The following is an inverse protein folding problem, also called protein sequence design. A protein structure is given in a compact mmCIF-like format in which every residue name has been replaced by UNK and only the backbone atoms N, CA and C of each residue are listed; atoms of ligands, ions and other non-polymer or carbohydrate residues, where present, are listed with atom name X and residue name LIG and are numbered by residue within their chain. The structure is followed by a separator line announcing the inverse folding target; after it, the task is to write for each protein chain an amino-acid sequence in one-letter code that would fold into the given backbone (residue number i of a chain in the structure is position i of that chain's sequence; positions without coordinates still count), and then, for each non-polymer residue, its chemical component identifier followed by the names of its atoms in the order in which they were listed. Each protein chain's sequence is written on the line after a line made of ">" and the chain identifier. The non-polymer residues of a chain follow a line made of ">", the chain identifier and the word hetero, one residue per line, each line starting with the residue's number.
data_IF_479190970216
#
_entry.id   IF_479190970216
#
_cell.length_a   1.000
_cell.length_b   1.000
_cell.length_c   1.000
_cell.angle_alpha   90.00
_cell.angle_beta   90.00
_cell.angle_gamma   90.00
#
_symmetry.space_group_name_H-M   'P 1'
#
loop_
_entity.id
_entity.type
_entity.pdbx_description
1 polymer ?
#
# COMPACT_ATOMS: atom_id res chain seq x y z
N UNK A 1 6.69 108.55 12.55
CA UNK A 1 5.02 108.49 11.85
C UNK A 1 4.98 107.77 11.23
N UNK A 2 3.83 107.29 11.10
CA UNK A 2 3.57 105.98 9.98
C UNK A 2 4.60 104.65 9.35
N UNK A 3 3.56 103.30 9.22
CA UNK A 3 2.33 102.95 9.91
C UNK A 3 2.37 101.38 9.12
N UNK A 4 1.97 100.75 9.63
CA UNK A 4 1.74 99.01 9.72
C UNK A 4 1.36 98.63 8.26
N UNK A 5 0.84 97.67 7.30
CA UNK A 5 0.26 96.66 6.25
C UNK A 5 1.00 95.81 6.03
N UNK A 6 0.59 94.33 6.66
CA UNK A 6 0.93 93.53 6.27
C UNK A 6 0.85 93.01 5.04
N UNK A 7 1.61 91.91 4.19
CA UNK A 7 1.22 90.83 3.09
C UNK A 7 2.56 89.91 3.08
N UNK A 8 1.83 88.37 3.74
CA UNK A 8 2.45 87.41 4.14
C UNK A 8 2.04 86.50 2.72
N UNK A 9 3.13 86.52 1.96
CA UNK A 9 3.43 86.08 0.81
C UNK A 9 3.67 84.67 1.30
N UNK A 10 2.54 82.92 1.26
CA UNK A 10 3.04 81.82 1.49
C UNK A 10 3.45 81.22 0.18
N UNK A 11 4.73 80.92 0.09
CA UNK A 11 5.63 80.60 -0.70
C UNK A 11 5.72 78.93 -0.30
N UNK A 12 4.99 77.76 -0.78
CA UNK A 12 5.10 76.44 -0.28
C UNK A 12 6.28 76.09 -0.47
N UNK A 13 7.49 75.33 0.00
CA UNK A 13 8.21 74.31 0.73
C UNK A 13 8.10 73.24 1.44
N UNK A 14 7.23 72.29 0.54
CA UNK A 14 7.07 71.10 1.39
C UNK A 14 7.11 69.79 0.14
N UNK A 15 8.04 69.62 -0.36
CA UNK A 15 8.48 68.04 -0.91
C UNK A 15 9.03 66.79 0.41
N UNK A 16 7.65 67.01 0.71
CA UNK A 16 7.62 65.49 1.54
C UNK A 16 7.47 64.54 1.10
N UNK A 17 8.22 63.67 0.45
CA UNK A 17 8.87 62.61 0.27
C UNK A 17 8.23 61.77 1.02
N UNK A 18 7.23 61.04 1.01
CA UNK A 18 6.32 60.41 1.97
C UNK A 18 7.14 58.97 1.97
N UNK A 19 8.48 59.35 3.52
CA UNK A 19 8.55 57.61 3.61
C UNK A 19 7.86 57.01 3.64
N UNK A 20 6.78 56.23 3.94
CA UNK A 20 6.37 55.19 4.26
C UNK A 20 6.84 54.25 5.13
N UNK A 21 6.77 53.89 6.53
CA UNK A 21 7.46 53.10 7.08
C UNK A 21 7.97 51.69 6.55
N UNK A 22 8.90 51.60 6.40
CA UNK A 22 9.41 49.81 5.87
C UNK A 22 8.32 48.88 6.79
N UNK A 23 7.40 48.20 6.53
CA UNK A 23 6.43 47.52 7.44
C UNK A 23 6.87 46.10 6.44
N UNK A 24 7.21 45.15 7.70
CA UNK A 24 8.12 44.40 7.66
C UNK A 24 7.24 43.59 7.23
N UNK A 25 7.81 42.74 6.28
CA UNK A 25 6.81 41.44 5.54
C UNK A 25 6.65 40.11 6.53
N UNK A 26 5.07 40.19 6.35
CA UNK A 26 4.63 38.97 7.03
C UNK A 26 5.19 37.97 7.17
N UNK A 27 5.13 36.83 7.61
CA UNK A 27 5.80 35.57 7.54
C UNK A 27 4.27 34.87 7.70
N UNK A 28 4.40 33.69 6.06
CA UNK A 28 3.32 33.03 5.86
C UNK A 28 3.26 31.85 6.28
N UNK A 29 2.32 31.23 6.98
CA UNK A 29 1.97 30.02 7.20
C UNK A 29 2.48 29.00 5.72
N UNK A 30 2.95 27.39 6.06
CA UNK A 30 2.75 26.20 5.03
C UNK A 30 2.75 25.22 6.13
N UNK A 31 1.76 24.18 5.43
CA UNK A 31 1.44 23.59 6.47
C UNK A 31 1.56 21.74 5.47
N UNK A 32 2.16 21.10 5.68
CA UNK A 32 2.52 20.11 4.90
C UNK A 32 1.58 18.43 5.23
N UNK A 33 0.76 17.77 4.37
CA UNK A 33 0.24 16.55 4.31
C UNK A 33 0.49 15.98 3.42
N UNK A 34 -0.58 14.61 3.31
CA UNK A 34 -0.19 13.62 2.61
C UNK A 34 1.14 12.60 2.85
N UNK A 35 1.28 12.36 1.32
CA UNK A 35 2.84 11.49 1.14
C UNK A 35 2.68 9.87 1.83
N UNK A 36 1.70 9.41 2.57
CA UNK A 36 1.43 8.39 3.71
C UNK A 36 1.15 6.69 2.27
N UNK A 37 2.20 6.17 2.33
CA UNK A 37 1.96 5.08 0.63
C UNK A 37 2.58 3.88 0.93
N UNK A 38 2.72 3.16 0.29
CA UNK A 38 3.45 1.44 0.22
C UNK A 38 4.45 1.66 -0.60
N UNK A 39 5.88 1.53 -0.23
CA UNK A 39 7.00 1.54 -0.70
C UNK A 39 6.67 0.30 -2.29
N UNK A 40 7.50 0.76 -3.06
CA UNK A 40 7.45 0.23 -4.45
C UNK A 40 6.43 0.00 -5.23
N UNK A 41 5.09 0.33 -4.64
CA UNK A 41 3.75 0.88 -5.57
C UNK A 41 3.49 2.18 -6.15
N UNK A 42 2.18 2.55 -6.28
CA UNK A 42 1.87 4.29 -7.07
C UNK A 42 2.40 5.54 -6.42
N UNK A 43 3.03 6.38 -7.30
CA UNK A 43 3.15 7.18 -6.26
C UNK A 43 2.62 7.98 -5.39
N UNK A 44 3.35 8.66 -4.15
CA UNK A 44 1.98 9.52 -3.30
C UNK A 44 1.73 11.01 -3.46
N UNK A 45 1.08 11.81 -3.37
CA UNK A 45 0.29 13.00 -3.34
C UNK A 45 0.77 13.35 -1.97
N UNK A 46 1.90 14.28 -1.74
CA UNK A 46 1.99 15.22 -0.68
C UNK A 46 1.02 16.87 -1.04
N UNK A 47 0.68 16.86 -0.07
CA UNK A 47 0.22 18.25 -0.29
C UNK A 47 0.53 19.73 0.37
N UNK A 48 1.00 20.85 0.46
CA UNK A 48 1.02 21.87 0.93
C UNK A 48 0.38 23.05 0.67
N UNK A 49 -0.03 23.40 2.13
CA UNK A 49 -1.48 24.23 2.56
C UNK A 49 -0.36 25.30 3.01
N UNK A 50 -0.66 26.99 2.23
CA UNK A 50 -0.13 28.08 2.48
C UNK A 50 -1.05 28.62 2.66
N UNK A 51 -0.77 29.88 3.53
CA UNK A 51 -1.74 31.25 3.78
C UNK A 51 -1.51 32.16 2.94
N UNK A 52 -0.65 31.67 1.57
CA UNK A 52 -0.96 33.14 0.55
C UNK A 52 -0.62 32.34 -0.54
N UNK A 53 -1.05 32.77 -1.74
CA UNK A 53 -0.42 32.44 -3.09
C UNK A 53 1.25 32.33 -3.30
N UNK A 54 1.97 31.26 -4.00
CA UNK A 54 2.98 31.52 -4.24
C UNK A 54 3.75 29.81 -4.91
N UNK A 55 4.93 29.78 -5.06
CA UNK A 55 5.35 28.68 -4.91
C UNK A 55 6.10 27.64 -4.19
N UNK A 56 5.66 26.35 -4.20
CA UNK A 56 6.04 25.43 -3.02
C UNK A 56 7.48 24.39 -3.63
N UNK A 57 8.60 24.45 -2.99
CA UNK A 57 9.29 23.50 -3.64
C UNK A 57 9.44 22.19 -2.40
N UNK A 58 9.14 21.40 -2.80
CA UNK A 58 8.91 20.17 -1.81
C UNK A 58 10.24 19.39 -2.00
N UNK A 59 10.68 18.47 -0.68
CA UNK A 59 11.82 17.68 -0.17
C UNK A 59 11.54 16.79 0.58
N UNK A 60 12.12 15.25 0.28
CA UNK A 60 12.10 14.06 0.93
C UNK A 60 13.33 13.90 1.63
N UNK A 61 13.51 13.89 2.91
CA UNK A 61 14.57 13.23 4.01
C UNK A 61 16.01 14.16 2.88
N UNK A 62 15.70 16.11 3.10
CA UNK A 62 16.48 16.93 2.48
C UNK A 62 16.94 17.05 1.69
N UNK A 63 16.40 15.76 0.43
CA UNK A 63 16.47 16.18 -1.29
C UNK A 63 15.31 17.03 -1.51
N UNK A 64 15.47 17.38 -2.96
CA UNK A 64 14.31 18.40 -3.62
C UNK A 64 13.76 16.97 -4.35
N UNK A 65 12.37 16.93 -4.41
CA UNK A 65 11.56 15.84 -5.22
C UNK A 65 11.34 16.01 -6.60
N UNK A 66 12.15 15.52 -7.54
CA UNK A 66 12.43 15.55 -9.17
C UNK A 66 11.41 16.10 -9.78
N UNK A 67 10.56 17.73 -10.34
CA UNK A 67 8.99 17.88 -10.55
C UNK A 67 8.64 18.63 -9.55
N UNK A 68 9.62 18.62 -8.25
CA UNK A 68 8.66 19.61 -7.38
C UNK A 68 9.19 20.48 -6.92
N UNK A 69 10.19 21.53 -7.26
CA UNK A 69 11.13 22.35 -7.44
C UNK A 69 10.45 23.83 -7.17
N UNK A 70 9.34 23.85 -8.33
CA UNK A 70 8.85 25.20 -7.98
C UNK A 70 7.12 24.91 -8.30
N UNK A 71 6.60 24.12 -7.54
CA UNK A 71 5.20 24.23 -7.90
C UNK A 71 4.02 24.67 -7.29
N UNK A 72 3.04 25.77 -8.08
CA UNK A 72 2.30 26.78 -8.23
C UNK A 72 1.32 26.07 -6.95
N UNK A 73 0.87 27.11 -5.96
CA UNK A 73 -0.53 26.93 -5.19
C UNK A 73 -1.30 27.58 -6.04
N UNK A 74 -3.19 26.84 -5.71
CA UNK A 74 -3.72 27.62 -6.55
C UNK A 74 -3.69 28.97 -6.16
N UNK A 75 -4.71 29.81 -6.60
CA UNK A 75 -4.86 30.94 -6.68
C UNK A 75 -6.04 31.82 -5.80
N UNK A 76 -6.52 30.55 -5.60
CA UNK A 76 -7.86 31.33 -4.53
C UNK A 76 -7.68 30.25 -3.65
N UNK A 77 -8.18 31.24 -1.65
CA UNK A 77 -8.43 29.93 -0.70
C UNK A 77 -8.90 28.98 -0.77
N UNK A 78 -8.80 27.47 0.21
CA UNK A 78 -7.20 27.28 0.40
C UNK A 78 -5.71 27.27 -0.84
N UNK A 79 -4.87 28.22 -0.88
CA UNK A 79 -3.47 27.86 -1.23
C UNK A 79 -3.02 26.43 -1.43
N UNK A 80 -2.95 25.49 -2.17
CA UNK A 80 -2.66 24.35 -2.02
C UNK A 80 -1.67 23.61 -3.28
N UNK A 81 -0.43 23.60 -3.01
CA UNK A 81 0.43 23.19 -4.22
C UNK A 81 0.47 21.08 -3.61
N UNK A 82 0.88 20.86 -4.59
CA UNK A 82 0.41 19.17 -4.88
C UNK A 82 1.71 18.49 -5.89
N UNK A 83 2.54 17.45 -4.78
CA UNK A 83 3.71 16.81 -5.15
C UNK A 83 3.35 15.29 -5.70
N UNK A 84 4.19 14.73 -6.75
CA UNK A 84 3.94 13.79 -6.95
C UNK A 84 4.74 13.10 -6.60
N UNK A 85 5.14 12.07 -5.41
CA UNK A 85 6.53 11.44 -5.00
C UNK A 85 7.07 10.10 -4.99
N UNK A 86 7.65 9.49 -5.39
CA UNK A 86 7.78 7.88 -5.02
C UNK A 86 8.69 7.67 -4.39
N UNK A 87 8.69 7.23 -2.99
CA UNK A 87 9.50 7.45 -2.31
C UNK A 87 10.76 6.03 -2.57
N UNK A 88 11.94 6.26 -1.78
CA UNK A 88 13.15 5.68 -2.46
C UNK A 88 13.21 4.54 -1.67
N UNK A 89 12.67 4.45 -0.03
CA UNK A 89 12.79 3.70 0.85
C UNK A 89 11.37 3.52 1.72
N UNK A 90 11.33 2.30 2.34
CA UNK A 90 10.21 2.02 3.26
C UNK A 90 10.77 2.51 4.58
N UNK A 91 9.85 3.14 5.30
CA UNK A 91 10.67 3.41 6.85
C UNK A 91 10.05 5.19 7.24
N UNK A 92 10.41 5.59 8.14
CA UNK A 92 9.68 7.21 8.31
C UNK A 92 10.83 7.90 7.44
N UNK A 93 10.08 8.68 6.88
CA UNK A 93 10.73 9.64 6.24
C UNK A 93 10.01 10.78 5.91
N UNK A 94 11.82 12.02 6.43
CA UNK A 94 11.21 13.64 7.03
C UNK A 94 10.66 14.24 4.99
N UNK A 95 9.32 15.10 5.08
CA UNK A 95 8.64 15.71 4.27
C UNK A 95 9.22 17.32 4.60
N UNK A 96 9.21 17.99 4.14
CA UNK A 96 9.73 19.40 3.98
C UNK A 96 9.43 20.28 2.77
N UNK A 97 8.42 21.52 2.96
CA UNK A 97 8.12 22.40 1.97
C UNK A 97 9.14 23.57 2.18
N UNK A 98 9.55 24.47 0.95
CA UNK A 98 9.88 25.72 0.98
C UNK A 98 8.57 26.57 -0.09
N UNK A 99 7.87 27.52 0.78
CA UNK A 99 7.19 28.45 0.39
C UNK A 99 7.98 29.97 0.10
N UNK A 100 7.79 30.07 -1.30
CA UNK A 100 8.06 31.26 -2.03
C UNK A 100 6.86 32.04 -2.19
N UNK A 101 6.26 33.66 -1.95
CA UNK A 101 5.15 34.05 -2.02
C UNK A 101 5.32 34.74 -3.28
N UNK A 102 4.38 34.50 -4.18
CA UNK A 102 4.13 35.39 -5.78
C UNK A 102 4.09 36.89 -5.15
N UNK A 103 3.49 37.32 -3.77
CA UNK A 103 3.91 38.84 -3.06
C UNK A 103 4.82 38.90 -2.33
N UNK A 104 6.23 39.33 -3.17
CA UNK A 104 7.23 39.28 -2.19
C UNK A 104 8.02 40.98 -1.51
N UNK A 105 6.53 41.54 -1.75
CA UNK A 105 6.52 42.91 -1.03
C UNK A 105 5.83 42.69 0.42
N UNK A 106 4.84 41.83 0.22
CA UNK A 106 4.19 41.71 1.52
C UNK A 106 4.68 40.65 2.37
N UNK A 107 5.30 39.50 1.56
CA UNK A 107 5.29 38.31 2.22
C UNK A 107 6.85 37.74 2.14
N UNK A 108 7.47 37.40 2.91
CA UNK A 108 8.92 36.44 3.15
C UNK A 108 8.38 35.01 2.84
N UNK A 109 9.76 34.40 2.36
CA UNK A 109 9.71 33.16 1.76
C UNK A 109 9.43 31.99 3.54
N UNK A 110 8.83 31.16 3.46
CA UNK A 110 8.92 30.66 4.82
C UNK A 110 9.28 28.80 4.49
N UNK A 111 9.75 27.90 5.39
CA UNK A 111 9.68 26.87 5.33
C UNK A 111 9.03 25.93 6.19
N UNK A 112 8.15 24.78 5.98
CA UNK A 112 7.63 24.29 6.89
C UNK A 112 7.96 23.46 8.52
N UNK A 113 7.03 23.09 9.01
CA UNK A 113 7.72 22.35 10.23
C UNK A 113 7.93 21.09 9.35
N UNK A 114 8.80 20.10 10.25
CA UNK A 114 9.82 18.89 9.57
C UNK A 114 7.90 17.84 9.94
N UNK A 115 7.86 17.37 8.54
CA UNK A 115 6.11 16.22 8.45
C UNK A 115 6.65 14.97 8.28
N UNK A 116 6.51 14.33 9.49
CA UNK A 116 7.35 12.90 9.44
C UNK A 116 6.26 11.55 8.90
N UNK A 117 6.18 11.26 7.20
CA UNK A 117 5.63 10.21 7.06
C UNK A 117 5.98 9.02 7.44
N UNK A 118 5.28 7.74 7.57
CA UNK A 118 5.62 5.60 7.35
C UNK A 118 5.39 5.93 6.21
N UNK A 119 6.30 4.82 5.24
CA UNK A 119 6.28 4.24 4.39
C UNK A 119 6.23 2.68 4.31
N UNK A 120 4.99 2.46 4.36
CA UNK A 120 4.82 0.80 4.64
C UNK A 120 5.31 0.06 3.82
N UNK A 121 5.80 -1.29 4.31
CA UNK A 121 6.10 -2.53 2.73
C UNK A 121 4.54 -3.06 2.91
N UNK A 122 4.55 -3.94 2.03
CA UNK A 122 3.59 -4.71 2.17
C UNK A 122 3.12 -5.94 3.36
N UNK A 123 2.29 -6.06 3.13
CA UNK A 123 2.19 -7.81 4.54
C UNK A 123 3.16 -8.90 3.91
N UNK A 124 3.10 -8.77 2.82
CA UNK A 124 3.43 -9.75 2.61
C UNK A 124 5.62 -9.59 2.46
N UNK A 125 5.76 -8.77 2.97
CA UNK A 125 6.86 -8.14 3.27
C UNK A 125 8.09 -7.75 1.52
N UNK A 126 7.34 -8.41 0.49
CA UNK A 126 7.89 -8.36 -0.74
C UNK A 126 6.98 -8.01 -1.72
N UNK A 127 7.71 -7.06 -2.65
CA UNK A 127 6.78 -6.95 -3.72
C UNK A 127 7.01 -8.01 -4.75
N UNK A 128 5.65 -8.97 -5.20
CA UNK A 128 5.68 -10.20 -5.91
C UNK A 128 4.86 -10.31 -7.06
N UNK A 129 4.58 -10.79 -8.48
CA UNK A 129 3.29 -10.67 -8.81
C UNK A 129 2.58 -11.58 -8.66
N UNK A 130 3.49 -12.67 -7.57
CA UNK A 130 2.98 -13.90 -6.70
C UNK A 130 2.46 -12.97 -5.06
N UNK A 131 0.70 -13.03 -5.32
CA UNK A 131 0.43 -12.35 -4.09
C UNK A 131 -0.41 -13.44 -3.09
N UNK A 132 0.06 -13.78 -1.96
CA UNK A 132 0.09 -14.85 -0.69
C UNK A 132 -0.78 -14.60 0.31
N UNK A 133 -1.78 -14.95 0.42
CA UNK A 133 -2.29 -15.25 1.79
C UNK A 133 -2.01 -16.64 2.57
N UNK A 134 -1.78 -16.29 3.64
CA UNK A 134 -1.44 -17.51 4.86
C UNK A 134 -2.31 -17.12 6.13
N UNK A 135 -2.56 -18.53 6.11
CA UNK A 135 -3.25 -18.26 7.75
C UNK A 135 -3.18 -19.82 8.24
N UNK A 136 -3.13 -19.63 9.70
CA UNK A 136 -2.95 -20.97 10.58
C UNK A 136 -4.47 -21.40 11.34
N UNK A 137 -4.91 -22.53 11.62
CA UNK A 137 -5.49 -23.26 12.36
C UNK A 137 -5.37 -24.37 12.74
N UNK A 138 -6.01 -24.72 14.06
CA UNK A 138 -6.08 -25.94 14.75
C UNK A 138 -6.29 -27.09 14.27
N UNK A 139 -5.62 -28.22 13.38
CA UNK A 139 -6.10 -29.64 13.52
C UNK A 139 -7.13 -29.93 14.04
N UNK A 140 -8.41 -30.30 12.92
CA UNK A 140 -9.60 -30.74 13.68
C UNK A 140 -9.34 -32.00 14.68
N UNK A 141 -9.98 -32.18 14.96
CA UNK A 141 -10.23 -33.81 15.94
C UNK A 141 -10.18 -33.47 17.53
N UNK A 142 -8.88 -32.65 17.80
CA UNK A 142 -8.23 -32.47 19.11
C UNK A 142 -9.58 -32.20 20.26
N UNK A 143 -9.07 -33.77 21.02
CA UNK A 143 -10.13 -34.17 21.90
C UNK A 143 -8.83 -33.68 23.41
N UNK A 144 -10.12 -33.26 24.94
CA UNK A 144 -8.86 -33.07 26.02
C UNK A 144 -8.97 -31.99 26.42
N UNK A 145 -7.92 -31.87 27.38
CA UNK A 145 -7.53 -30.61 27.72
C UNK A 145 -6.60 -29.57 26.30
N UNK A 146 -6.41 -30.11 25.29
CA UNK A 146 -5.65 -29.63 23.65
C UNK A 146 -6.80 -29.02 22.79
N UNK A 147 -8.39 -29.10 23.33
CA UNK A 147 -9.31 -28.46 22.20
C UNK A 147 -9.30 -26.89 22.43
N UNK A 148 -9.42 -26.43 21.47
CA UNK A 148 -9.67 -25.00 21.10
C UNK A 148 -11.02 -24.59 22.18
N UNK A 149 -10.46 -23.48 23.10
CA UNK A 149 -11.34 -23.09 23.70
C UNK A 149 -12.87 -22.47 23.65
N UNK A 150 -13.02 -22.16 21.78
CA UNK A 150 -13.95 -21.89 21.10
C UNK A 150 -14.05 -23.00 20.37
N UNK A 151 -14.91 -23.83 20.47
CA UNK A 151 -15.52 -24.65 19.62
C UNK A 151 -14.69 -25.38 18.25
N UNK A 152 -13.98 -24.07 17.25
CA UNK A 152 -13.83 -24.55 16.02
C UNK A 152 -12.29 -24.33 15.50
N UNK A 153 -12.51 -25.90 15.04
CA UNK A 153 -11.29 -26.17 14.70
C UNK A 153 -10.77 -25.28 13.30
N UNK A 154 -11.83 -24.49 12.37
CA UNK A 154 -11.40 -24.62 11.52
C UNK A 154 -11.28 -22.84 11.64
N UNK A 155 -11.88 -22.27 12.40
CA UNK A 155 -10.99 -20.65 12.63
C UNK A 155 -9.47 -19.97 12.48
N UNK A 156 -9.43 -18.78 11.90
CA UNK A 156 -7.95 -18.64 11.87
C UNK A 156 -7.84 -18.44 13.22
N UNK A 157 -6.33 -18.59 13.80
CA UNK A 157 -5.72 -18.79 14.86
C UNK A 157 -4.63 -18.67 15.08
N UNK A 158 -3.90 -18.04 15.72
CA UNK A 158 -2.15 -17.56 15.67
C UNK A 158 -1.74 -18.17 16.79
N UNK A 159 -2.49 -18.60 18.05
CA UNK A 159 -1.69 -19.04 19.06
C UNK A 159 -2.50 -20.12 19.44
N UNK A 160 -1.64 -21.02 19.91
CA UNK A 160 -1.28 -22.43 19.81
C UNK A 160 -0.80 -22.72 21.38
N UNK A 161 -0.95 -23.93 21.65
CA UNK A 161 0.12 -24.46 23.00
C UNK A 161 0.86 -25.45 22.41
N UNK A 162 1.99 -26.00 22.97
CA UNK A 162 2.18 -26.81 22.82
C UNK A 162 1.52 -28.43 22.96
N UNK A 163 1.79 -29.27 21.84
CA UNK A 163 1.06 -30.56 21.40
C UNK A 163 -0.24 -30.37 20.81
N UNK A 164 -0.29 -29.27 19.98
CA UNK A 164 -1.76 -29.08 19.23
C UNK A 164 -0.79 -28.90 17.83
N UNK A 165 -1.42 -29.75 16.89
CA UNK A 165 -1.03 -29.65 15.36
C UNK A 165 -1.65 -28.54 14.42
N UNK A 166 -0.40 -27.52 14.16
CA UNK A 166 -1.18 -26.61 13.68
C UNK A 166 -1.07 -26.67 12.29
N UNK A 167 -2.19 -25.89 11.26
CA UNK A 167 -2.37 -26.40 9.82
C UNK A 167 -2.60 -24.70 9.29
N UNK A 168 -1.11 -24.94 8.79
CA UNK A 168 -1.00 -23.79 7.60
C UNK A 168 -2.04 -23.99 6.37
N UNK A 169 -3.20 -22.98 6.30
CA UNK A 169 -3.64 -22.48 4.53
C UNK A 169 -3.08 -21.02 3.98
N UNK A 170 -2.36 -21.86 2.62
CA UNK A 170 -2.02 -21.37 1.92
C UNK A 170 -2.87 -21.19 1.00
N UNK A 171 -3.07 -19.51 0.48
CA UNK A 171 -3.54 -18.97 -0.85
C UNK A 171 -2.80 -18.73 -1.30
N UNK A 172 -3.07 -18.20 -3.46
CA UNK A 172 -2.00 -17.41 -3.85
C UNK A 172 -2.82 -16.74 -5.16
N UNK A 173 -2.06 -15.75 -5.52
CA UNK A 173 -3.23 -15.50 -7.23
C UNK A 173 -1.33 -14.72 -7.60
N UNK A 174 -1.17 -14.93 -9.25
CA UNK A 174 -0.44 -14.71 -9.81
C UNK A 174 -0.77 -13.19 -10.72
N UNK A 175 -0.60 -12.59 -10.52
CA UNK A 175 -0.33 -11.33 -11.47
C UNK A 175 -0.35 -11.54 -13.10
N UNK A 176 0.97 -12.28 -13.40
CA UNK A 176 1.69 -12.65 -14.33
C UNK A 176 0.55 -13.26 -15.41
N UNK A 177 -0.23 -13.87 -14.87
CA UNK A 177 -1.38 -14.49 -15.44
C UNK A 177 -2.58 -13.96 -15.28
N UNK A 178 -2.43 -13.21 -15.26
CA UNK A 178 -3.84 -11.71 -14.55
C UNK A 178 -4.78 -12.27 -13.65
N UNK A 179 -4.07 -12.60 -12.62
CA UNK A 179 -4.41 -13.46 -11.06
C UNK A 179 -5.09 -14.24 -11.42
N UNK A 180 -4.40 -15.45 -11.91
CA UNK A 180 -4.63 -16.71 -11.62
C UNK A 180 -4.31 -17.46 -10.23
N UNK A 181 -5.33 -18.41 -9.66
CA UNK A 181 -5.06 -18.73 -8.31
C UNK A 181 -3.93 -20.37 -8.76
N UNK A 182 -3.13 -19.87 -7.54
CA UNK A 182 -2.00 -20.66 -7.95
C UNK A 182 -2.69 -21.96 -7.31
N UNK A 183 -2.68 -22.96 -8.13
CA UNK A 183 -2.34 -24.35 -7.89
C UNK A 183 -1.81 -25.21 -8.64
N UNK A 184 -2.07 -26.71 -8.57
CA UNK A 184 -1.31 -27.58 -8.86
C UNK A 184 -1.23 -27.41 -10.86
N UNK A 185 -1.76 -26.89 -11.42
CA UNK A 185 -1.33 -26.62 -12.86
C UNK A 185 -0.08 -25.58 -13.15
N UNK A 186 -0.33 -24.43 -12.41
CA UNK A 186 0.68 -23.57 -12.33
C UNK A 186 1.51 -23.25 -11.63
N UNK A 187 1.82 -23.84 -10.19
CA UNK A 187 2.87 -24.56 -9.33
C UNK A 187 3.76 -24.86 -9.66
N UNK A 188 4.68 -24.81 -9.67
CA UNK A 188 6.16 -25.89 -9.72
C UNK A 188 6.43 -26.38 -8.23
N UNK A 189 6.76 -25.59 -7.27
CA UNK A 189 6.88 -25.99 -5.96
C UNK A 189 6.09 -24.90 -4.79
N UNK A 190 5.84 -25.50 -3.68
CA UNK A 190 5.00 -25.08 -2.65
C UNK A 190 5.67 -25.53 -1.46
N UNK A 191 6.08 -24.62 -0.24
CA UNK A 191 6.62 -25.01 0.75
C UNK A 191 6.84 -23.91 2.32
N UNK A 192 7.10 -24.08 3.54
CA UNK A 192 7.23 -23.65 4.45
C UNK A 192 8.59 -23.99 5.00
N UNK A 193 9.41 -22.77 5.30
CA UNK A 193 10.61 -23.05 5.98
C UNK A 193 9.94 -22.49 7.58
N UNK A 194 10.39 -23.55 8.41
CA UNK A 194 10.17 -23.07 9.65
C UNK A 194 11.38 -22.85 10.82
N UNK A 195 11.51 -21.72 11.39
CA UNK A 195 12.90 -21.88 12.20
C UNK A 195 13.17 -22.87 13.52
N UNK A 196 14.06 -23.57 13.15
CA UNK A 196 14.52 -24.96 14.24
C UNK A 196 13.66 -26.11 13.79
N UNK A 197 13.08 -25.95 12.24
CA UNK A 197 12.37 -27.44 11.95
C UNK A 197 13.46 -27.59 10.56
N UNK A 198 14.39 -28.48 10.31
CA UNK A 198 15.74 -29.03 9.78
C UNK A 198 15.00 -28.99 7.97
N UNK A 199 13.95 -29.76 8.03
CA UNK A 199 13.42 -29.82 6.33
C UNK A 199 12.17 -29.36 6.41
N UNK A 200 12.18 -28.24 5.41
CA UNK A 200 10.90 -27.51 4.78
C UNK A 200 9.83 -28.53 5.00
N UNK A 201 8.55 -27.67 5.35
CA UNK A 201 7.41 -28.36 5.30
C UNK A 201 6.94 -28.73 4.05
N UNK A 202 6.67 -29.31 3.19
CA UNK A 202 5.32 -29.12 1.84
C UNK A 202 4.51 -28.65 1.96
N UNK A 203 3.96 -27.98 1.18
CA UNK A 203 2.70 -27.76 0.52
C UNK A 203 1.68 -28.81 -0.76
N UNK A 204 0.84 -29.21 0.13
CA UNK A 204 -0.11 -29.94 -0.55
C UNK A 204 -1.38 -29.23 -0.73
N UNK A 205 -1.74 -29.01 -2.20
CA UNK A 205 -3.13 -28.40 -2.21
C UNK A 205 -3.95 -29.22 -2.64
N UNK A 206 -5.02 -29.22 -1.85
CA UNK A 206 -6.65 -30.32 -1.95
C UNK A 206 -7.91 -29.32 -1.73
N UNK A 207 -8.51 -30.21 -1.95
CA UNK A 207 -10.36 -29.84 -1.25
C UNK A 207 -10.16 -30.01 -0.31
N UNK A 208 -10.82 -29.46 0.60
CA UNK A 208 -11.79 -29.27 2.02
C UNK A 208 -12.87 -28.68 1.95
N UNK A 209 -13.94 -30.12 2.10
CA UNK A 209 -15.79 -29.49 2.13
C UNK A 209 -15.78 -28.61 0.68
N UNK A 210 -15.28 -28.60 -0.11
CA UNK A 210 -15.28 -27.46 -1.22
C UNK A 210 -14.58 -26.00 -1.34
N UNK A 211 -13.50 -26.05 -0.38
CA UNK A 211 -12.55 -25.24 -0.79
C UNK A 211 -11.10 -25.47 -0.96
N UNK A 212 -10.75 -25.02 -1.75
CA UNK A 212 -9.22 -25.50 -2.29
C UNK A 212 -7.89 -24.82 -1.72
N UNK A 213 -6.86 -25.34 -1.04
CA UNK A 213 -5.83 -24.27 -0.46
C UNK A 213 -4.44 -25.38 -0.45
N UNK A 214 -3.32 -25.28 -0.69
CA UNK A 214 -2.26 -25.57 -0.24
C UNK A 214 -2.24 -25.70 1.43
N UNK A 215 -1.91 -26.69 1.38
CA UNK A 215 -1.80 -27.27 3.37
C UNK A 215 -0.63 -27.64 3.44
N UNK A 216 0.21 -26.92 5.00
CA UNK A 216 1.67 -27.52 5.48
C UNK A 216 1.02 -27.74 7.14
N UNK A 217 1.65 -28.74 7.52
CA UNK A 217 1.37 -29.35 8.89
C UNK A 217 2.81 -29.53 9.79
N UNK A 218 2.52 -28.57 10.70
CA UNK A 218 3.50 -28.52 12.02
C UNK A 218 2.69 -28.76 13.24
N UNK A 219 3.42 -30.40 13.34
CA UNK A 219 3.16 -31.00 14.76
C UNK A 219 3.85 -30.33 15.75
N UNK A 220 2.98 -30.33 16.50
CA UNK A 220 4.02 -29.45 18.19
C UNK A 220 4.16 -30.66 19.51
N UNK A 221 5.24 -30.49 20.10
CA UNK A 221 5.34 -31.71 21.11
C UNK A 221 6.82 -31.86 21.57
N UNK A 222 6.71 -32.85 22.61
CA UNK A 222 8.34 -33.44 22.86
C UNK A 222 8.95 -33.93 21.38
N UNK A 223 10.39 -33.62 21.64
CA UNK A 223 11.21 -33.98 20.36
C UNK A 223 10.84 -35.15 20.11
N UNK A 224 10.97 -35.66 18.60
CA UNK A 224 11.59 -34.77 17.36
C UNK A 224 10.21 -33.74 17.32
N UNK A 225 9.41 -33.50 17.61
CA UNK A 225 8.71 -32.49 16.96
C UNK A 225 8.43 -31.04 17.29
N UNK A 226 8.40 -30.30 16.81
CA UNK A 226 8.14 -28.65 17.06
C UNK A 226 8.25 -28.04 18.67
N UNK A 227 8.78 -27.74 19.04
CA UNK A 227 8.71 -27.29 20.84
C UNK A 227 9.36 -26.19 21.08
N UNK A 228 9.81 -24.84 20.30
CA UNK A 228 10.20 -23.63 20.45
C UNK A 228 9.32 -22.72 20.80
N UNK A 229 8.81 -22.20 21.95
CA UNK A 229 8.21 -21.22 22.68
C UNK A 229 8.13 -19.88 22.01
N UNK A 230 7.20 -18.94 22.37
CA UNK A 230 7.22 -17.92 21.67
C UNK A 230 6.50 -18.02 20.22
N UNK A 231 7.29 -16.71 19.52
CA UNK A 231 6.69 -16.90 18.06
C UNK A 231 7.57 -17.13 16.95
N UNK A 232 6.86 -18.64 16.55
CA UNK A 232 7.18 -19.39 15.55
C UNK A 232 7.40 -18.24 14.32
N UNK A 233 8.59 -17.95 13.91
CA UNK A 233 9.35 -17.95 12.57
C UNK A 233 9.17 -18.53 11.40
N UNK A 234 8.44 -18.09 10.82
CA UNK A 234 8.16 -19.08 9.12
C UNK A 234 8.36 -18.04 8.52
N UNK A 235 8.60 -18.81 7.13
CA UNK A 235 8.52 -18.45 5.44
C UNK A 235 7.90 -19.10 4.37
N UNK A 236 6.79 -18.54 4.20
CA UNK A 236 6.04 -19.46 2.52
C UNK A 236 6.94 -19.14 1.35
N UNK A 237 7.05 -19.91 0.66
CA UNK A 237 7.64 -19.63 -0.58
C UNK A 237 6.60 -20.72 -1.48
N UNK A 238 6.06 -19.82 -2.63
CA UNK A 238 5.90 -20.65 -4.12
C UNK A 238 6.41 -20.32 -4.97
N UNK A 239 6.46 -21.50 -5.95
CA UNK A 239 7.39 -21.41 -7.27
C UNK A 239 6.50 -21.46 -8.36
N UNK A 240 6.36 -20.38 -9.40
CA UNK A 240 5.11 -20.54 -10.37
C UNK A 240 6.12 -22.11 -11.61
N UNK A 241 5.50 -22.43 -12.15
CA UNK A 241 5.92 -23.09 -13.99
C UNK A 241 6.44 -22.30 -14.68
N UNK A 242 7.05 -22.54 -15.23
CA UNK A 242 7.27 -21.48 -16.85
C UNK A 242 5.96 -21.91 -17.74
N UNK A 243 5.60 -20.24 -18.00
CA UNK A 243 4.27 -20.86 -18.91
C UNK A 243 4.87 -20.28 -20.61
N UNK A 244 4.12 -21.14 -21.38
CA UNK A 244 4.11 -21.13 -22.85
C UNK A 244 3.31 -20.78 -23.56
N UNK A 245 1.99 -20.53 -22.50
CA UNK A 245 0.29 -20.29 -22.79
C UNK A 245 -0.26 -19.70 -21.60
N UNK A 246 -1.07 -18.38 -21.92
CA UNK A 246 -1.43 -17.88 -21.06
C UNK A 246 -2.93 -17.42 -20.98
N UNK A 247 -3.68 -17.73 -20.07
CA UNK A 247 -4.84 -17.02 -20.16
C UNK A 247 -5.58 -15.54 -20.50
N UNK A 248 -5.53 -14.86 -21.04
CA UNK A 248 -6.07 -13.31 -20.80
C UNK A 248 -7.58 -13.01 -21.26
N UNK A 249 -7.92 -12.65 -20.00
CA UNK A 249 -9.17 -11.85 -20.33
C UNK A 249 -9.74 -11.02 -21.89
N UNK A 250 -10.81 -11.46 -22.50
CA UNK A 250 -11.05 -11.09 -23.55
C UNK A 250 -12.26 -11.25 -23.70
N UNK A 251 -12.69 -10.61 -24.48
CA UNK A 251 -14.53 -10.06 -25.35
C UNK A 251 -14.96 -10.49 -26.13
N UNK A 252 -16.01 -10.93 -26.59
CA UNK A 252 -16.56 -11.07 -27.80
C UNK A 252 -17.92 -10.31 -27.36
N UNK A 253 -18.59 -9.95 -29.15
CA UNK A 253 -20.28 -9.82 -28.89
C UNK A 253 -20.78 -11.22 -28.94
N UNK A 254 -21.67 -10.86 -28.27
CA UNK A 254 -22.86 -12.42 -28.74
C UNK A 254 -24.04 -11.73 -28.72
N UNK A 255 -24.81 -11.99 -29.55
CA UNK A 255 -26.25 -11.85 -29.80
C UNK A 255 -27.13 -11.98 -27.69
N UNK A 256 -27.66 -11.03 -27.72
CA UNK A 256 -28.46 -10.99 -26.37
C UNK A 256 -29.63 -12.21 -26.08
N UNK A 257 -29.74 -13.25 -25.05
CA UNK A 257 -30.52 -13.59 -25.32
C UNK A 257 -31.41 -13.58 -24.07
N UNK A 258 -32.96 -13.72 -24.45
CA UNK A 258 -34.00 -13.37 -23.17
C UNK A 258 -35.25 -14.95 -23.77
N UNK A 259 -35.04 -15.75 -22.37
CA UNK A 259 -36.05 -16.97 -22.62
C UNK A 259 -35.79 -18.04 -23.83
N UNK A 260 -34.02 -18.06 -24.16
CA UNK A 260 -33.55 -18.64 -25.45
C UNK A 260 -34.30 -17.97 -26.90
N UNK A 261 -34.51 -16.70 -26.66
CA UNK A 261 -34.54 -16.25 -27.73
C UNK A 261 -33.79 -14.72 -28.11
N UNK A 262 -33.46 -14.55 -29.03
CA UNK A 262 -32.64 -13.68 -29.65
C UNK A 262 -33.38 -12.21 -29.14
N UNK A 263 -33.11 -10.74 -28.49
CA UNK A 263 -33.97 -9.77 -27.93
C UNK A 263 -33.28 -9.28 -29.59
N UNK A 264 -34.09 -8.31 -29.82
CA UNK A 264 -34.75 -7.41 -31.42
C UNK A 264 -34.74 -6.23 -30.52
N UNK A 265 -33.79 -5.35 -31.61
CA UNK A 265 -34.70 -4.14 -30.67
C UNK A 265 -35.67 -3.26 -31.86
N UNK A 266 -36.59 -2.41 -31.37
CA UNK A 266 -37.82 -1.73 -32.41
C UNK A 266 -37.31 -1.66 -33.76
N UNK A 267 -36.07 -1.59 -34.35
CA UNK A 267 -35.71 -1.55 -35.90
C UNK A 267 -35.94 -3.36 -36.21
N UNK A 268 -35.73 -4.22 -35.31
CA UNK A 268 -36.09 -5.79 -36.02
C UNK A 268 -34.56 -6.00 -35.92
N UNK A 269 -33.68 -5.41 -35.51
CA UNK A 269 -32.20 -5.40 -35.26
C UNK A 269 -31.85 -6.69 -33.94
N UNK A 270 -31.06 -7.66 -34.53
CA UNK A 270 -30.74 -8.03 -33.14
C UNK A 270 -29.82 -7.12 -32.04
N UNK A 271 -29.98 -7.25 -30.81
CA UNK A 271 -29.34 -6.56 -29.49
C UNK A 271 -28.18 -7.50 -29.25
N UNK A 272 -26.99 -7.07 -29.44
CA UNK A 272 -25.84 -7.41 -28.67
C UNK A 272 -25.09 -7.20 -27.54
N UNK A 273 -24.83 -8.10 -26.93
CA UNK A 273 -23.93 -7.94 -25.46
C UNK A 273 -22.65 -8.16 -25.73
N UNK A 274 -21.62 -7.66 -24.96
CA UNK A 274 -20.43 -8.07 -24.61
C UNK A 274 -20.04 -8.61 -23.32
N UNK A 275 -19.57 -10.03 -24.22
CA UNK A 275 -19.30 -11.28 -22.70
C UNK A 275 -17.61 -11.07 -22.78
N UNK A 276 -17.37 -11.11 -21.40
CA UNK A 276 -16.08 -11.50 -21.07
C UNK A 276 -15.75 -13.28 -21.17
N UNK A 277 -14.54 -13.91 -21.77
CA UNK A 277 -14.08 -15.24 -21.85
C UNK A 277 -12.66 -14.96 -21.59
N UNK A 278 -11.91 -16.58 -21.16
CA UNK A 278 -10.73 -16.54 -21.49
C UNK A 278 -10.39 -17.02 -22.84
N UNK A 279 -9.24 -16.37 -23.36
CA UNK A 279 -8.33 -17.46 -24.58
C UNK A 279 -7.48 -17.75 -24.03
N UNK A 280 -6.66 -18.84 -24.62
CA UNK A 280 -5.49 -19.15 -24.33
C UNK A 280 -4.96 -18.62 -25.41
N UNK A 281 -3.27 -17.89 -24.66
CA UNK A 281 -2.35 -17.28 -26.17
C UNK A 281 -0.92 -17.80 -25.78
N UNK A 282 -0.25 -18.23 -26.76
CA UNK A 282 1.05 -18.61 -26.78
C UNK A 282 1.76 -17.29 -26.61
N UNK A 283 3.02 -17.48 -25.50
CA UNK A 283 3.95 -16.55 -25.02
C UNK A 283 5.34 -17.23 -25.35
N UNK A 284 5.65 -16.74 -25.92
CA UNK A 284 7.62 -16.89 -27.12
C UNK A 284 8.28 -15.61 -26.82
N UNK A 285 9.58 -15.37 -25.90
CA UNK A 285 10.12 -16.68 -25.37
C UNK A 285 8.85 -16.96 -23.99
N UNK A 286 9.04 -18.19 -23.41
CA UNK A 286 8.10 -18.81 -22.21
C UNK A 286 7.96 -17.58 -21.32
N UNK A 287 7.16 -17.13 -20.60
CA UNK A 287 7.02 -16.66 -19.75
C UNK A 287 7.72 -17.34 -18.26
N UNK A 288 9.10 -16.67 -17.34
CA UNK A 288 9.51 -17.32 -16.73
C UNK A 288 8.79 -17.18 -15.29
N UNK A 289 8.64 -18.79 -14.81
CA UNK A 289 7.88 -19.02 -13.25
C UNK A 289 8.42 -17.76 -12.17
N UNK A 290 7.85 -16.53 -11.87
CA UNK A 290 7.89 -16.00 -10.49
C UNK A 290 8.10 -16.76 -9.25
N UNK A 291 9.01 -16.32 -8.11
CA UNK A 291 8.99 -16.59 -6.72
C UNK A 291 8.12 -16.10 -6.65
N UNK A 292 6.81 -16.18 -5.50
CA UNK A 292 6.51 -15.48 -4.36
C UNK A 292 7.05 -15.91 -2.97
N UNK A 293 7.21 -15.00 -1.84
CA UNK A 293 7.83 -15.52 -0.75
C UNK A 293 6.24 -14.67 0.18
N UNK A 294 6.29 -15.38 1.27
CA UNK A 294 5.80 -14.60 2.51
C UNK A 294 5.97 -14.65 3.51
N UNK A 295 6.38 -13.87 4.34
CA UNK A 295 6.59 -13.49 5.71
C UNK A 295 6.41 -12.46 6.72
N UNK A 296 5.49 -12.65 7.67
CA UNK A 296 4.41 -11.95 7.90
C UNK A 296 5.51 -10.55 8.22
N UNK A 297 4.92 -9.50 8.52
CA UNK A 297 5.55 -8.26 9.03
C UNK A 297 4.41 -8.02 10.06
N UNK A 298 3.46 -8.68 10.31
CA UNK A 298 2.67 -8.31 11.29
C UNK A 298 3.36 -7.92 12.97
N UNK A 299 2.58 -6.96 13.61
CA UNK A 299 3.22 -6.75 15.27
C UNK A 299 2.71 -8.21 15.56
N UNK A 300 4.22 -8.14 16.61
CA UNK A 300 4.18 -9.66 17.55
C UNK A 300 3.01 -10.24 18.17
N UNK A 301 2.24 -9.42 18.49
CA UNK A 301 0.85 -9.76 19.09
C UNK A 301 -0.34 -10.54 18.68
N UNK A 302 0.07 -10.26 16.58
CA UNK A 302 -0.90 -11.14 15.71
C UNK A 302 0.37 -12.17 14.86
N UNK A 303 1.46 -12.50 15.27
CA UNK A 303 2.22 -13.47 14.69
C UNK A 303 1.72 -14.73 15.39
N UNK A 304 2.24 -15.95 14.49
CA UNK A 304 2.06 -17.52 15.27
C UNK A 304 2.70 -17.32 15.95
N UNK A 305 2.12 -18.19 17.31
CA UNK A 305 2.85 -17.84 18.58
C UNK A 305 2.39 -19.19 19.01
N UNK A 306 3.76 -20.09 19.67
CA UNK A 306 3.35 -21.05 20.33
C UNK A 306 3.84 -21.03 22.46
N UNK A 307 2.80 -21.14 22.71
CA UNK A 307 2.79 -21.20 24.43
C UNK A 307 3.12 -22.61 25.07
N UNK A 308 3.66 -22.92 25.91
CA UNK A 308 3.45 -23.87 27.21
C UNK A 308 2.07 -24.22 27.51
N UNK A 309 1.92 -25.87 27.57
CA UNK A 309 0.79 -26.04 28.02
C UNK A 309 0.68 -25.64 29.57
N UNK A 310 -0.50 -25.14 30.04
CA UNK A 310 -0.89 -24.08 31.38
C UNK A 310 -0.54 -25.44 32.43
N UNK A 311 -0.11 -25.01 33.28
CA UNK A 311 0.29 -25.89 34.79
C UNK A 311 -1.10 -25.71 35.16
N UNK A 312 -1.57 -26.35 35.83
CA UNK A 312 -2.84 -26.93 36.51
C UNK A 312 -2.46 -26.24 38.44
#
# INVERSE_FOLDING_TARGET
>A
MKRLVSTIAVTAFALIAGVMPAMAATTPTLVMSGGSTVFGLDPAIIVATASTAGTVKFSAAGTVINGCDAVATTTVTPFVARCSWVPATSGAVILTGKLTPTDVANFTAVDSAPFTVKIGVPVQGVISPIHLYVDTVLASGSTGALAPRFGVSCAITSQFIVGQTIVFRVYGNNADLGGAVMDSSNTAKAYIEVAGVKDPLPLTYGNHSGVAFWTGILKTGAAPLYSTLGVINYKVTMIAKDQSTVKVLSTKIVPKMLDGKRVVDDNGRNVYERVSYFRSVPVNPALKGAIGTWQSNFTANSLVTLYALPTA
#
